data_IF_822583709339
#
_entry.id   IF_822583709339
#
_cell.length_a   1.000
_cell.length_b   1.000
_cell.length_c   1.000
_cell.angle_alpha   90.00
_cell.angle_beta   90.00
_cell.angle_gamma   90.00
#
_symmetry.space_group_name_H-M   'P 1'
#
loop_
_entity.id
_entity.type
_entity.pdbx_description
1 polymer ?
#
# COMPACT_ATOMS: atom_id res chain seq x y z
N UNK A 1 -80.76 -9.28 -21.30
CA UNK A 1 -79.51 -8.11 -21.12
C UNK A 1 -78.51 -8.53 -19.98
N UNK A 2 -77.54 -8.14 -20.05
CA UNK A 2 -76.61 -7.51 -19.34
C UNK A 2 -76.35 -7.89 -17.60
N UNK A 3 -75.34 -9.04 -17.41
CA UNK A 3 -74.39 -9.02 -17.79
C UNK A 3 -73.79 -9.51 -16.39
N UNK A 4 -72.46 -10.94 -16.36
CA UNK A 4 -71.48 -11.64 -15.59
C UNK A 4 -70.67 -10.71 -14.84
N UNK A 5 -70.77 -10.35 -13.80
CA UNK A 5 -69.91 -9.72 -12.89
C UNK A 5 -69.05 -10.25 -12.41
N UNK A 6 -67.94 -11.24 -13.19
CA UNK A 6 -66.93 -12.07 -12.48
C UNK A 6 -65.63 -11.45 -11.83
N UNK A 7 -65.72 -11.49 -10.55
CA UNK A 7 -64.34 -11.53 -9.72
C UNK A 7 -63.58 -9.98 -9.66
N UNK A 8 -64.03 -9.29 -8.90
CA UNK A 8 -62.38 -8.17 -8.34
C UNK A 8 -63.20 -7.88 -6.85
N UNK A 9 -63.25 -9.04 -6.28
CA UNK A 9 -63.11 -8.86 -4.51
C UNK A 9 -61.40 -9.64 -4.47
N UNK A 10 -60.63 -8.75 -3.93
CA UNK A 10 -59.18 -9.64 -3.42
C UNK A 10 -58.32 -9.31 -4.18
N UNK A 11 -57.49 -8.21 -4.46
CA UNK A 11 -56.15 -8.02 -4.26
C UNK A 11 -55.58 -6.83 -3.60
N UNK A 12 -55.92 -6.78 -1.82
CA UNK A 12 -55.45 -5.78 -1.42
C UNK A 12 -53.60 -5.92 -1.28
N UNK A 13 -52.64 -5.59 -2.26
CA UNK A 13 -51.33 -6.04 -1.85
C UNK A 13 -50.95 -5.17 -1.34
N UNK A 14 -50.80 -5.21 0.22
CA UNK A 14 -50.14 -4.33 1.27
C UNK A 14 -49.12 -4.64 0.66
N UNK A 15 -47.75 -4.71 0.07
CA UNK A 15 -47.03 -4.38 0.39
C UNK A 15 -46.13 -3.12 1.89
N UNK A 16 -45.89 -3.95 2.66
CA UNK A 16 -45.27 -3.43 3.69
C UNK A 16 -44.28 -2.01 2.71
N UNK A 17 -44.12 -0.53 3.47
CA UNK A 17 -43.04 0.18 3.01
C UNK A 17 -41.79 -0.03 3.62
N UNK A 18 -41.59 -0.57 4.46
CA UNK A 18 -40.19 -1.42 4.81
C UNK A 18 -39.71 -2.17 3.87
N UNK A 19 -40.39 -2.74 3.00
CA UNK A 19 -39.91 -3.67 1.94
C UNK A 19 -39.43 -2.72 0.63
N UNK A 20 -39.85 -1.37 0.96
CA UNK A 20 -39.68 -1.10 -0.53
C UNK A 20 -38.26 0.47 -0.19
N UNK A 21 -37.84 0.56 1.03
CA UNK A 21 -36.81 1.30 1.64
C UNK A 21 -35.65 0.37 1.35
N UNK A 22 -35.52 -0.90 2.14
CA UNK A 22 -34.81 -2.05 2.16
C UNK A 22 -34.57 -1.93 0.89
N UNK A 23 -35.14 -2.46 -0.28
CA UNK A 23 -34.40 -3.17 -1.60
C UNK A 23 -33.83 -1.37 -1.91
N UNK A 24 -34.65 -0.44 -1.87
CA UNK A 24 -33.84 1.34 -2.35
C UNK A 24 -32.35 1.19 -2.15
N UNK A 25 -31.86 1.02 -0.46
CA UNK A 25 -30.70 1.03 0.30
C UNK A 25 -29.72 -0.19 -0.51
N UNK A 26 -30.29 -1.49 -0.81
CA UNK A 26 -29.63 -2.74 -1.45
C UNK A 26 -28.58 -1.79 -3.30
N UNK A 27 -29.71 -1.56 -3.72
CA UNK A 27 -29.59 -0.80 -4.84
C UNK A 27 -28.77 0.42 -5.05
N UNK A 28 -28.69 1.78 -4.12
CA UNK A 28 -28.05 2.72 -3.49
C UNK A 28 -26.63 1.97 -3.47
N UNK A 29 -26.35 0.79 -2.61
CA UNK A 29 -25.21 0.28 -2.51
C UNK A 29 -24.45 -0.51 -3.31
N UNK A 30 -25.13 -0.90 -4.57
CA UNK A 30 -25.25 -1.46 -5.59
C UNK A 30 -24.43 -0.57 -6.84
N UNK A 31 -25.04 1.00 -6.80
CA UNK A 31 -24.76 1.87 -7.65
C UNK A 31 -23.72 2.74 -6.72
N UNK A 32 -23.20 2.74 -5.42
CA UNK A 32 -22.02 3.71 -5.30
C UNK A 32 -20.81 3.11 -6.31
N UNK A 33 -20.06 3.69 -7.27
CA UNK A 33 -18.99 3.43 -8.07
C UNK A 33 -17.96 2.97 -6.94
N UNK A 34 -18.30 1.86 -6.71
CA UNK A 34 -17.03 1.02 -6.52
C UNK A 34 -15.54 1.51 -7.45
N UNK A 35 -14.87 2.60 -6.45
CA UNK A 35 -13.61 2.83 -6.70
C UNK A 35 -12.94 1.30 -7.25
N UNK A 36 -12.47 1.38 -8.51
CA UNK A 36 -11.56 -0.16 -8.54
C UNK A 36 -10.37 -0.33 -7.68
N UNK A 37 -10.90 -1.04 -6.67
CA UNK A 37 -9.99 -1.43 -5.87
C UNK A 37 -8.61 -1.98 -6.62
N UNK A 38 -7.58 -1.28 -6.36
CA UNK A 38 -6.39 -1.65 -7.07
C UNK A 38 -6.09 -2.92 -6.26
N UNK A 39 -5.91 -4.13 -7.13
CA UNK A 39 -5.65 -5.28 -6.47
C UNK A 39 -4.51 -5.28 -5.72
N UNK A 40 -3.43 -4.35 -5.31
CA UNK A 40 -2.61 -4.31 -5.05
C UNK A 40 -2.56 -2.80 -3.97
N UNK A 41 -2.52 -2.13 -2.73
CA UNK A 41 -2.75 -1.56 -2.33
C UNK A 41 -1.44 -0.33 -2.08
N UNK A 42 -0.72 -1.23 -2.14
CA UNK A 42 0.57 -0.23 -2.63
C UNK A 42 0.47 0.76 -3.59
N UNK A 43 0.17 0.05 -4.58
CA UNK A 43 -0.29 0.66 -6.00
C UNK A 43 -0.43 1.51 -6.44
N UNK A 44 -2.33 1.23 -5.44
CA UNK A 44 -3.27 2.20 -5.05
C UNK A 44 -2.60 3.46 -4.41
N UNK A 45 -1.48 3.28 -3.44
CA UNK A 45 -1.02 4.99 -2.45
C UNK A 45 -0.16 5.39 -3.65
N UNK A 46 0.34 4.96 -4.54
CA UNK A 46 1.59 5.71 -5.46
C UNK A 46 0.58 6.18 -6.10
N UNK A 47 -0.67 5.19 -6.78
CA UNK A 47 -1.48 6.20 -7.91
C UNK A 47 -2.09 7.65 -7.33
N UNK A 48 -2.81 7.59 -6.21
CA UNK A 48 -3.32 8.32 -5.30
C UNK A 48 -2.18 10.00 -5.14
N UNK A 49 -0.69 9.01 -4.44
CA UNK A 49 0.10 10.40 -3.92
C UNK A 49 0.66 11.06 -5.54
N UNK A 50 0.80 10.18 -6.89
CA UNK A 50 1.27 10.84 -7.78
C UNK A 50 0.09 12.19 -8.14
N UNK A 51 -1.08 11.33 -8.00
CA UNK A 51 -2.30 12.65 -8.36
C UNK A 51 -2.28 13.60 -7.71
N UNK A 52 -1.80 13.99 -6.52
CA UNK A 52 -2.42 15.15 -5.93
C UNK A 52 -1.47 15.68 -5.59
N UNK A 53 0.24 15.33 -5.77
CA UNK A 53 1.27 16.10 -5.22
C UNK A 53 2.52 15.72 -6.25
N UNK A 54 2.09 16.07 -7.50
CA UNK A 54 3.09 15.79 -8.39
C UNK A 54 4.52 16.39 -8.42
N UNK A 55 4.70 17.84 -8.08
CA UNK A 55 5.32 19.01 -8.55
C UNK A 55 6.74 18.88 -6.98
N UNK A 56 7.05 18.03 -6.34
CA UNK A 56 7.40 17.63 -4.67
C UNK A 56 8.60 16.73 -4.83
N UNK A 57 8.03 15.40 -5.63
CA UNK A 57 9.14 14.41 -5.24
C UNK A 57 10.25 14.43 -6.03
N UNK A 58 10.37 15.19 -7.39
CA UNK A 58 11.94 14.68 -7.72
C UNK A 58 13.00 15.28 -7.21
N UNK A 59 12.79 16.91 -6.48
CA UNK A 59 14.04 16.99 -5.05
C UNK A 59 14.22 15.95 -4.00
N UNK A 60 13.14 15.52 -3.78
CA UNK A 60 13.26 14.58 -2.11
C UNK A 60 13.74 13.39 -2.39
N UNK A 61 13.84 12.52 -3.92
CA UNK A 61 14.23 11.63 -5.02
C UNK A 61 15.26 12.20 -4.81
N UNK A 62 16.01 12.89 -4.96
CA UNK A 62 17.82 13.35 -5.35
C UNK A 62 17.84 13.02 -4.13
N UNK A 63 18.22 13.24 -3.20
CA UNK A 63 18.29 12.51 -1.72
C UNK A 63 18.11 11.21 -1.26
N UNK A 64 16.93 10.62 -2.15
CA UNK A 64 17.48 8.95 -2.12
C UNK A 64 18.81 8.36 -1.49
N UNK A 65 18.43 7.11 -0.80
CA UNK A 65 19.52 6.54 -0.72
C UNK A 65 19.53 5.19 -1.51
N UNK A 66 19.92 5.30 -2.90
CA UNK A 66 20.25 4.54 -3.44
C UNK A 66 21.74 4.52 -3.46
N UNK A 67 22.28 3.57 -2.83
CA UNK A 67 23.68 3.16 -2.16
C UNK A 67 23.65 1.97 -3.53
N UNK A 68 24.37 2.19 -4.34
CA UNK A 68 24.86 1.24 -5.34
C UNK A 68 26.21 1.29 -5.17
N UNK A 69 26.41 1.53 -3.90
CA UNK A 69 28.12 1.16 -3.74
C UNK A 69 28.39 -0.58 -3.87
N UNK A 70 28.60 -0.90 -5.30
CA UNK A 70 29.65 -2.33 -5.03
C UNK A 70 31.06 -1.61 -4.73
N UNK A 71 31.45 -1.72 -4.05
CA UNK A 71 32.96 -1.44 -3.45
C UNK A 71 33.93 -2.72 -4.41
N UNK A 72 33.72 -3.66 -4.95
CA UNK A 72 34.14 -4.39 -5.90
C UNK A 72 34.68 -5.44 -4.51
N UNK A 73 34.21 -5.50 -3.57
CA UNK A 73 34.88 -6.05 -2.51
C UNK A 73 34.13 -7.67 -2.24
N UNK A 74 32.50 -7.88 -2.27
CA UNK A 74 31.92 -8.27 -2.01
C UNK A 74 31.30 -9.32 -3.83
N UNK A 75 32.51 -10.32 -3.76
CA UNK A 75 31.36 -11.53 -4.88
C UNK A 75 30.58 -12.41 -4.50
N UNK A 76 29.86 -12.22 -3.72
CA UNK A 76 28.72 -13.02 -3.27
C UNK A 76 27.30 -12.06 -3.82
N UNK A 77 26.42 -13.32 -5.10
CA UNK A 77 25.60 -12.85 -5.28
C UNK A 77 24.56 -12.50 -4.74
N UNK A 78 23.75 -11.12 -4.78
CA UNK A 78 22.92 -11.30 -4.00
C UNK A 78 21.62 -12.20 -4.03
N UNK A 79 21.04 -12.61 -2.71
CA UNK A 79 20.01 -14.25 -2.81
C UNK A 79 18.98 -13.18 -3.54
N UNK A 80 17.86 -13.90 -4.19
CA UNK A 80 16.59 -13.97 -5.17
C UNK A 80 15.72 -12.74 -4.53
N UNK A 81 15.95 -13.11 -2.92
CA UNK A 81 14.95 -12.36 -1.84
C UNK A 81 15.49 -11.09 -2.50
N UNK A 82 16.78 -10.83 -2.41
CA UNK A 82 16.90 -9.28 -1.99
C UNK A 82 17.26 -8.65 -3.75
N UNK A 83 16.94 -9.61 -4.66
CA UNK A 83 17.18 -8.98 -5.76
C UNK A 83 15.88 -8.49 -5.75
N UNK A 84 14.69 -9.27 -5.45
CA UNK A 84 13.32 -8.93 -5.55
C UNK A 84 13.47 -7.82 -4.37
N UNK A 85 13.61 -7.51 -3.79
CA UNK A 85 13.20 -6.17 -2.87
C UNK A 85 14.11 -5.08 -3.62
N UNK A 86 14.93 -5.33 -4.03
CA UNK A 86 16.07 -4.25 -4.72
C UNK A 86 14.96 -4.07 -5.97
N UNK A 87 14.57 -4.73 -7.16
CA UNK A 87 13.62 -4.47 -7.82
C UNK A 87 12.35 -3.35 -7.37
N UNK A 88 11.99 -3.79 -6.14
CA UNK A 88 11.15 -3.31 -6.02
C UNK A 88 11.57 -1.72 -5.34
N UNK A 89 12.11 -1.44 -4.68
CA UNK A 89 13.16 -0.36 -4.60
C UNK A 89 13.05 0.97 -5.59
N UNK A 90 13.84 0.18 -6.75
CA UNK A 90 14.01 0.85 -7.95
C UNK A 90 12.73 0.76 -9.13
N UNK A 91 12.01 -0.16 -9.35
CA UNK A 91 10.38 0.37 -9.10
C UNK A 91 9.74 1.69 -8.53
N UNK A 92 10.06 1.73 -7.26
CA UNK A 92 8.95 2.56 -6.55
C UNK A 92 9.37 3.95 -6.67
N UNK A 93 11.16 3.76 -6.89
CA UNK A 93 11.73 5.04 -7.26
C UNK A 93 11.20 5.75 -8.43
N UNK A 94 11.24 4.83 -9.42
CA UNK A 94 10.70 5.31 -10.72
C UNK A 94 9.72 5.26 -11.02
N UNK A 95 8.18 5.21 -10.86
CA UNK A 95 7.24 5.65 -9.93
C UNK A 95 7.06 7.18 -9.57
N UNK A 96 7.93 7.12 -8.56
CA UNK A 96 7.75 8.43 -8.23
C UNK A 96 8.35 9.55 -8.77
N UNK A 97 9.13 8.96 -9.51
CA UNK A 97 10.10 10.47 -10.42
C UNK A 97 9.41 9.72 -11.80
N UNK A 98 8.68 9.22 -12.01
CA UNK A 98 8.31 9.69 -13.07
C UNK A 98 8.35 9.53 -14.10
N UNK A 99 9.43 8.53 -14.26
CA UNK A 99 10.34 7.52 -15.21
C UNK A 99 9.16 6.20 -16.01
N UNK A 100 9.79 5.70 -16.91
CA UNK A 100 9.02 4.36 -17.08
C UNK A 100 9.80 3.47 -16.10
N UNK A 101 8.79 3.25 -15.18
CA UNK A 101 8.70 2.14 -14.42
C UNK A 101 8.08 0.78 -15.28
N UNK A 102 8.85 -0.38 -15.64
CA UNK A 102 8.59 -1.86 -16.51
C UNK A 102 8.29 -2.10 -15.74
N UNK A 103 7.19 -3.35 -15.92
CA UNK A 103 6.25 -4.42 -15.56
C UNK A 103 7.41 -5.72 -15.13
N UNK A 104 7.86 -5.41 -13.15
CA UNK A 104 9.16 -6.00 -13.05
C UNK A 104 8.45 -7.38 -12.63
N UNK A 105 9.09 -8.58 -13.41
CA UNK A 105 8.11 -9.58 -13.25
C UNK A 105 8.53 -10.42 -11.91
N UNK A 106 8.96 -9.71 -10.52
CA UNK A 106 8.81 -10.50 -9.07
C UNK A 106 7.21 -10.49 -8.62
N UNK A 107 6.45 -9.81 -9.51
CA UNK A 107 4.79 -9.52 -8.95
C UNK A 107 4.62 -10.89 -9.11
N UNK A 108 4.43 -11.44 -9.86
CA UNK A 108 4.20 -12.94 -9.93
C UNK A 108 5.27 -14.04 -9.22
N UNK A 109 6.11 -14.03 -8.92
CA UNK A 109 7.04 -14.82 -8.44
C UNK A 109 6.84 -15.13 -6.85
N UNK A 110 7.35 -16.36 -6.37
CA UNK A 110 7.43 -16.48 -4.74
C UNK A 110 7.61 -15.20 -3.99
N UNK A 111 8.93 -14.44 -4.85
CA UNK A 111 9.27 -12.91 -3.84
C UNK A 111 8.44 -11.91 -4.51
N UNK A 112 7.44 -12.10 -4.42
CA UNK A 112 6.37 -10.85 -5.06
C UNK A 112 6.25 -9.71 -3.47
N UNK A 113 6.30 -10.45 -2.32
CA UNK A 113 6.40 -10.29 -0.73
C UNK A 113 7.61 -8.91 -0.70
N UNK A 114 8.54 -9.72 -1.07
CA UNK A 114 10.13 -8.57 -1.00
C UNK A 114 9.72 -7.57 -2.07
N UNK A 115 9.43 -7.36 -3.33
CA UNK A 115 9.27 -6.74 -4.29
C UNK A 115 8.53 -5.68 -3.69
N UNK A 116 7.11 -6.39 -3.04
CA UNK A 116 6.16 -5.22 -2.56
C UNK A 116 6.58 -4.37 -1.04
N UNK A 117 7.29 -4.95 -0.41
CA UNK A 117 8.17 -4.22 0.57
C UNK A 117 9.86 -3.52 0.31
N UNK A 118 10.25 -3.60 -0.47
CA UNK A 118 10.94 -2.09 -1.82
C UNK A 118 9.90 -1.19 -1.90
N UNK A 119 9.08 -1.48 -2.90
CA UNK A 119 8.16 -0.69 -3.26
C UNK A 119 7.40 0.37 -1.83
N UNK A 120 7.32 -0.49 -1.00
CA UNK A 120 6.37 0.35 0.14
C UNK A 120 7.51 1.18 1.04
N UNK A 121 8.68 0.47 1.07
CA UNK A 121 9.48 1.62 1.98
C UNK A 121 10.25 2.74 1.30
N UNK A 122 10.08 2.82 -0.12
CA UNK A 122 10.40 4.02 -0.99
C UNK A 122 9.07 5.22 -0.70
N UNK A 123 7.92 4.03 -0.69
CA UNK A 123 7.01 5.16 -1.02
C UNK A 123 6.72 5.74 0.41
N UNK A 124 7.25 5.03 1.51
CA UNK A 124 7.26 5.68 3.28
C UNK A 124 8.68 6.47 3.36
N UNK A 125 9.61 6.70 3.22
CA UNK A 125 10.34 7.45 3.02
C UNK A 125 10.32 8.73 2.23
N UNK A 126 9.68 8.19 0.93
CA UNK A 126 9.66 9.69 0.44
C UNK A 126 8.38 10.45 0.97
N UNK A 127 7.40 10.07 1.47
CA UNK A 127 6.67 10.64 2.58
C UNK A 127 6.60 11.15 3.62
N UNK A 128 7.75 10.36 4.24
CA UNK A 128 8.11 11.02 5.55
C UNK A 128 9.29 11.90 5.33
N UNK A 129 9.90 12.22 4.38
CA UNK A 129 10.75 13.86 3.60
C UNK A 129 9.40 14.64 3.51
N UNK A 130 8.18 14.68 3.36
CA UNK A 130 7.03 15.90 3.19
C UNK A 130 5.97 15.44 4.20
N UNK A 131 6.42 15.67 5.04
CA UNK A 131 5.74 14.73 6.65
C UNK A 131 3.78 16.28 6.78
N UNK A 132 4.11 17.52 6.19
CA UNK A 132 3.34 18.55 5.89
C UNK A 132 2.18 18.48 5.26
N UNK A 133 2.43 17.60 3.93
CA UNK A 133 1.69 17.16 3.24
C UNK A 133 0.87 15.92 3.21
N UNK A 134 1.01 15.48 4.26
CA UNK A 134 0.49 13.41 4.42
C UNK A 134 -0.63 13.87 5.11
N UNK A 135 -1.71 12.92 4.65
CA UNK A 135 -3.11 13.14 5.70
C UNK A 135 -2.76 11.57 6.51
N UNK A 136 -3.49 11.89 7.95
CA UNK A 136 -3.44 10.97 9.06
C UNK A 136 -4.29 9.42 7.85
N UNK A 137 -5.58 9.67 7.30
CA UNK A 137 -5.47 8.70 6.28
C UNK A 137 -4.84 7.83 5.17
N UNK A 138 -3.56 8.65 4.66
CA UNK A 138 -3.00 7.93 4.19
C UNK A 138 -1.67 6.89 5.54
N UNK A 139 -1.63 7.67 6.28
CA UNK A 139 -0.79 6.91 7.12
C UNK A 139 -1.36 5.41 7.98
N UNK A 140 -2.54 5.73 8.10
CA UNK A 140 -3.73 4.61 8.91
C UNK A 140 -3.72 3.56 7.31
N UNK A 141 -3.53 3.74 6.29
CA UNK A 141 -3.62 2.70 5.34
C UNK A 141 -2.52 2.41 5.00
N UNK A 142 -1.30 2.99 5.10
CA UNK A 142 0.28 2.44 5.05
C UNK A 142 0.39 1.49 6.48
N UNK A 143 -0.15 1.74 7.67
CA UNK A 143 -0.02 0.78 9.02
C UNK A 143 -0.89 -0.34 8.60
N UNK A 144 -1.81 -0.41 7.65
CA UNK A 144 -2.46 -1.57 7.34
C UNK A 144 -2.03 -2.54 6.12
N UNK A 145 -1.89 -2.03 5.24
CA UNK A 145 -0.51 -2.36 3.96
C UNK A 145 0.88 -3.16 5.42
N UNK A 146 1.27 -2.17 6.16
CA UNK A 146 2.47 -3.05 7.37
C UNK A 146 1.95 -4.30 7.82
N UNK A 147 0.70 -4.20 8.49
CA UNK A 147 0.63 -5.44 8.96
C UNK A 147 0.14 -6.61 8.17
N UNK A 148 0.04 -6.31 6.87
CA UNK A 148 -0.31 -7.40 5.83
C UNK A 148 0.76 -7.82 5.76
N UNK A 149 2.21 -7.51 5.02
CA UNK A 149 3.18 -7.73 5.17
C UNK A 149 3.95 -8.33 6.06
N UNK A 150 3.91 -7.92 7.34
CA UNK A 150 4.01 -8.39 8.70
C UNK A 150 3.83 -9.88 8.83
N UNK A 151 2.45 -9.87 7.87
CA UNK A 151 1.41 -11.05 8.30
C UNK A 151 1.70 -12.52 7.62
N UNK A 152 2.19 -12.00 6.30
CA UNK A 152 2.56 -12.52 5.04
C UNK A 152 4.07 -13.05 5.47
N UNK A 153 5.10 -12.13 5.92
CA UNK A 153 6.59 -12.72 6.19
C UNK A 153 6.36 -13.37 7.47
N UNK A 154 5.55 -13.27 8.87
CA UNK A 154 5.54 -14.38 9.96
C UNK A 154 4.93 -15.73 9.33
N UNK A 155 4.43 -16.15 8.39
CA UNK A 155 4.11 -17.27 8.03
C UNK A 155 5.10 -17.88 7.13
N UNK A 156 6.62 -17.61 6.87
CA UNK A 156 7.41 -18.08 5.80
C UNK A 156 8.36 -19.02 7.07
N UNK A 157 9.14 -19.65 6.40
CA UNK A 157 9.91 -20.49 7.84
C UNK A 157 11.11 -19.61 8.14
N UNK A 158 11.65 -19.22 9.44
CA UNK A 158 12.56 -18.33 10.08
C UNK A 158 13.94 -18.43 9.06
N UNK A 159 14.69 -17.29 8.02
CA UNK A 159 15.29 -17.40 6.85
C UNK A 159 16.17 -15.68 7.90
N UNK A 160 17.20 -15.16 7.81
CA UNK A 160 17.86 -14.04 7.96
C UNK A 160 17.55 -13.25 7.88
N UNK A 161 16.91 -13.25 6.57
CA UNK A 161 16.29 -12.35 6.01
C UNK A 161 14.91 -11.65 6.33
N UNK A 162 14.32 -13.09 6.16
CA UNK A 162 12.69 -13.25 6.83
C UNK A 162 12.45 -12.28 8.19
N UNK A 163 13.85 -12.78 8.90
CA UNK A 163 13.91 -12.32 10.61
C UNK A 163 14.08 -11.02 10.47
N UNK A 164 15.11 -10.03 9.83
CA UNK A 164 15.39 -8.98 9.51
C UNK A 164 14.26 -8.12 9.10
N UNK A 165 13.43 -8.79 8.18
CA UNK A 165 12.20 -8.00 7.77
C UNK A 165 10.65 -7.92 9.18
N UNK A 166 11.03 -8.93 9.63
CA UNK A 166 10.19 -8.84 10.86
C UNK A 166 10.64 -7.72 11.99
N UNK A 167 11.55 -8.03 12.09
CA UNK A 167 12.05 -6.93 13.04
C UNK A 167 11.91 -5.51 12.76
N UNK A 168 12.16 -5.25 11.46
CA UNK A 168 12.06 -3.93 10.89
C UNK A 168 10.83 -3.81 10.59
N UNK A 169 9.72 -4.86 10.68
CA UNK A 169 8.21 -4.08 10.20
C UNK A 169 8.14 -3.72 12.28
N UNK A 170 8.16 -4.50 12.76
CA UNK A 170 7.99 -4.20 14.78
C UNK A 170 8.51 -3.23 14.95
N UNK A 171 9.93 -2.69 14.11
CA UNK A 171 10.13 -1.19 14.78
C UNK A 171 9.50 0.18 13.95
N UNK A 172 9.00 -0.47 12.40
CA UNK A 172 8.40 1.08 12.09
C UNK A 172 6.61 0.92 12.50
N UNK A 173 6.37 -0.33 12.81
CA UNK A 173 4.66 -0.26 13.03
C UNK A 173 4.28 0.93 14.29
N UNK A 174 4.92 1.18 15.21
CA UNK A 174 4.63 2.12 16.49
C UNK A 174 4.67 3.27 15.67
N UNK A 175 5.58 3.95 14.93
CA UNK A 175 5.70 4.99 14.52
C UNK A 175 4.46 5.41 13.50
N UNK A 176 4.57 4.44 12.52
CA UNK A 176 3.07 4.63 11.63
C UNK A 176 1.85 4.70 12.27
N UNK A 177 2.00 4.23 13.66
CA UNK A 177 0.27 4.47 14.20
C UNK A 177 0.74 5.99 14.78
N UNK A 178 1.64 6.59 15.17
CA UNK A 178 1.92 7.67 16.09
C UNK A 178 1.68 8.85 14.75
N UNK A 179 2.45 8.26 13.42
CA UNK A 179 1.85 9.38 12.49
C UNK A 179 0.50 9.33 11.95
N UNK A 180 -0.40 8.16 12.36
CA UNK A 180 -1.46 8.41 12.61
C UNK A 180 -2.06 9.13 13.38
N UNK A 181 -1.41 9.48 14.12
CA UNK A 181 -2.36 10.54 15.47
C UNK A 181 -1.78 11.86 14.87
N UNK A 182 -0.86 11.89 14.68
CA UNK A 182 0.01 13.37 14.23
C UNK A 182 1.03 13.14 13.16
N UNK A 183 -0.04 13.65 11.68
CA UNK A 183 0.53 13.44 10.45
C UNK A 183 1.53 13.78 10.06
N UNK A 184 1.59 15.36 10.50
CA UNK A 184 2.81 16.40 10.37
C UNK A 184 3.84 16.81 11.50
N UNK A 185 4.29 15.40 12.40
CA UNK A 185 5.05 15.54 13.37
C UNK A 185 6.41 14.97 13.20
N UNK A 186 7.22 16.38 12.68
CA UNK A 186 8.30 15.84 11.74
C UNK A 186 9.47 15.19 12.40
N UNK A 187 9.47 14.86 13.50
CA UNK A 187 10.41 13.98 14.72
C UNK A 187 10.06 12.51 14.67
N UNK A 188 8.99 12.14 14.40
CA UNK A 188 8.38 10.52 13.82
C UNK A 188 8.78 10.17 12.20
N UNK A 189 8.43 11.78 11.68
CA UNK A 189 8.51 11.17 10.06
C UNK A 189 10.21 10.77 9.90
N UNK A 190 11.15 11.80 11.13
CA UNK A 190 12.51 11.17 10.33
C UNK A 190 13.17 10.33 11.22
N UNK A 191 11.92 9.45 12.43
CA UNK A 191 12.50 8.77 13.48
C UNK A 191 12.17 7.24 12.01
N UNK A 192 10.96 7.97 11.23
CA UNK A 192 10.58 6.52 10.19
C UNK A 192 11.47 6.62 9.15
N UNK A 193 12.02 7.52 8.24
CA UNK A 193 13.34 7.24 7.66
C UNK A 193 14.23 7.26 8.01
N UNK A 194 14.47 7.52 9.34
CA UNK A 194 16.63 6.81 9.69
C UNK A 194 15.84 4.73 9.84
N UNK A 195 15.03 4.47 10.34
CA UNK A 195 14.67 3.45 10.79
C UNK A 195 14.43 2.79 8.94
N UNK A 196 14.06 3.24 8.11
CA UNK A 196 13.96 3.02 6.73
C UNK A 196 15.13 2.57 5.97
N UNK A 197 15.83 3.75 6.09
CA UNK A 197 17.56 3.83 5.71
C UNK A 197 18.09 2.58 5.80
N UNK A 198 18.21 2.43 7.58
CA UNK A 198 19.03 1.15 8.10
C UNK A 198 18.48 0.18 7.15
N UNK A 199 17.06 -0.10 6.88
CA UNK A 199 16.86 -1.38 6.72
C UNK A 199 16.69 -1.58 5.05
N UNK A 200 16.82 -0.69 4.26
CA UNK A 200 16.89 -0.39 3.18
C UNK A 200 18.76 -0.91 2.76
N UNK A 201 19.80 -0.45 3.35
CA UNK A 201 20.98 -0.85 3.26
C UNK A 201 20.99 -2.07 4.00
N UNK A 202 20.62 -2.92 4.96
CA UNK A 202 20.68 -4.12 5.44
C UNK A 202 20.33 -5.03 4.77
N UNK A 203 18.51 -4.34 4.20
CA UNK A 203 18.49 -5.50 3.24
C UNK A 203 19.19 -6.30 1.94
N UNK A 204 19.27 -4.90 1.21
CA UNK A 204 20.09 -5.36 0.07
C UNK A 204 21.42 -6.14 -0.15
N UNK A 205 22.17 -6.42 1.29
CA UNK A 205 23.35 -7.24 1.47
C UNK A 205 23.18 -8.68 1.22
N UNK A 206 21.86 -8.77 1.68
CA UNK A 206 21.59 -10.44 2.05
C UNK A 206 22.07 -11.41 0.59
#
# INVERSE_FOLDING_TARGET
MNGLSFFLDNLKFGVPVAATAVLLVIVALKMWPMQPVAENPIEASYVAIITDNHEGFNRVLENFPLETTDLGFNEVEPSKAAQAFQAGVETGYAMLSQTSADISPWKETDWAAEYDLGRWFVLLWTMAQTPDKVSSDFWADQQAIGETLQARFSKRASEEMTETVLETLKRIQPVLMALKKQPSYRGMAYELSDHLEMAMSGLAEF
#
